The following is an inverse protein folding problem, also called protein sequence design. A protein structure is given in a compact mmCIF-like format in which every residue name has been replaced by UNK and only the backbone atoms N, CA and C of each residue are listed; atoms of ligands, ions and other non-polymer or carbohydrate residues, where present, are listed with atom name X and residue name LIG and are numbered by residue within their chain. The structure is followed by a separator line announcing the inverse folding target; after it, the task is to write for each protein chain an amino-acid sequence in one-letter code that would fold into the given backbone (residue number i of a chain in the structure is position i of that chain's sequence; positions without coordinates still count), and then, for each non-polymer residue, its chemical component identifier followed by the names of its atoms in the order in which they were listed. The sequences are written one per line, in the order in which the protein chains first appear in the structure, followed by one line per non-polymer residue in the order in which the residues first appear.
data_IF_358932844541
#
_entry.id   IF_358932844541
#
_cell.length_a   1.000
_cell.length_b   1.000
_cell.length_c   1.000
_cell.angle_alpha   90.00
_cell.angle_beta   90.00
_cell.angle_gamma   90.00
#
_symmetry.space_group_name_H-M   'P 1'
#
loop_
_entity.id
_entity.type
_entity.pdbx_description
1 polymer ?
#
# COMPACT_ATOMS: atom_id res chain seq x y z
N UNK A 1 -41.81 -7.60 -17.53
CA UNK A 1 -41.19 -7.00 -17.24
C UNK A 1 -40.74 -7.08 -15.51
N UNK A 2 -39.15 -7.10 -15.62
CA UNK A 2 -38.84 -7.62 -14.26
C UNK A 2 -37.86 -6.35 -13.87
N UNK A 3 -38.41 -5.11 -13.13
CA UNK A 3 -37.99 -4.40 -11.99
C UNK A 3 -36.61 -4.77 -11.45
N UNK A 4 -35.43 -4.98 -12.06
CA UNK A 4 -34.57 -5.30 -10.96
C UNK A 4 -34.33 -3.98 -10.32
N UNK A 5 -34.84 -4.03 -9.03
CA UNK A 5 -34.59 -3.04 -8.39
C UNK A 5 -32.53 -2.94 -7.72
N UNK A 6 -32.35 -1.73 -8.67
CA UNK A 6 -30.94 -1.70 -8.62
C UNK A 6 -30.62 -0.95 -7.42
N UNK A 7 -29.96 -2.06 -6.16
CA UNK A 7 -29.58 -1.60 -4.95
C UNK A 7 -27.99 -0.86 -5.42
N UNK A 8 -28.96 0.87 -4.69
CA UNK A 8 -27.62 1.98 -4.73
C UNK A 8 -26.14 0.78 -5.10
N UNK A 9 -25.50 1.13 -6.55
CA UNK A 9 -24.41 0.42 -6.51
C UNK A 9 -23.83 0.44 -5.03
N UNK A 10 -23.13 -0.45 -4.64
CA UNK A 10 -22.39 0.76 -3.65
C UNK A 10 -20.77 1.27 -3.86
N UNK A 11 -20.69 2.42 -3.55
CA UNK A 11 -19.50 2.76 -3.61
C UNK A 11 -18.01 1.96 -3.05
N UNK A 12 -17.48 1.05 -3.77
CA UNK A 12 -16.53 -0.19 -3.05
C UNK A 12 -15.29 0.90 -4.04
N UNK A 13 -14.13 0.91 -2.93
CA UNK A 13 -12.85 1.62 -3.59
C UNK A 13 -11.99 0.60 -3.20
N UNK A 14 -10.85 0.65 -3.82
CA UNK A 14 -9.69 -0.63 -3.16
C UNK A 14 -8.46 0.71 -3.61
N UNK A 15 -7.52 0.34 -2.62
CA UNK A 15 -6.10 1.12 -3.02
C UNK A 15 -5.19 -0.72 -2.76
N UNK A 16 -4.44 -0.75 -3.77
CA UNK A 16 -4.05 -2.09 -3.97
C UNK A 16 -2.31 -1.79 -4.34
N UNK A 17 -1.36 -1.91 -3.27
CA UNK A 17 -0.13 -1.63 -3.63
C UNK A 17 0.98 -2.91 -3.64
N UNK A 18 1.70 -2.92 -4.35
CA UNK A 18 2.70 -3.58 -4.89
C UNK A 18 4.16 -2.81 -4.91
N UNK A 19 5.26 -3.11 -3.53
CA UNK A 19 5.84 -2.38 -4.27
C UNK A 19 7.55 -3.28 -3.33
N UNK A 20 7.67 -3.41 -4.92
CA UNK A 20 9.27 -4.74 -5.26
C UNK A 20 10.58 -4.01 -4.51
N UNK A 21 10.64 -3.02 -5.27
CA UNK A 21 11.91 -2.46 -5.04
C UNK A 21 12.22 -1.01 -4.04
N UNK A 22 13.26 -1.64 -3.42
CA UNK A 22 14.12 -0.52 -2.24
C UNK A 22 15.64 -0.08 -2.39
N UNK A 23 16.00 0.68 -3.41
CA UNK A 23 17.09 1.31 -3.82
C UNK A 23 17.72 1.26 -2.38
N UNK A 24 17.73 1.95 -1.15
CA UNK A 24 18.35 2.11 -0.09
C UNK A 24 18.38 1.14 0.90
N UNK A 25 17.40 -0.05 0.92
CA UNK A 25 17.68 -1.04 1.78
C UNK A 25 18.71 -2.19 1.03
N UNK A 26 19.38 -2.91 2.03
CA UNK A 26 20.03 -3.96 1.39
C UNK A 26 20.09 -5.23 1.75
N UNK A 27 20.24 -6.32 0.61
CA UNK A 27 19.57 -7.63 0.83
C UNK A 27 21.06 -8.28 1.70
N UNK A 28 21.15 -9.17 1.81
CA UNK A 28 22.36 -9.77 2.46
C UNK A 28 23.64 -10.41 1.65
N UNK A 29 23.12 -9.69 0.08
CA UNK A 29 24.21 -10.15 -0.81
C UNK A 29 24.77 -7.99 -1.16
N UNK A 30 24.58 -7.54 -0.09
CA UNK A 30 24.76 -5.75 -0.08
C UNK A 30 24.24 -5.44 -1.35
N UNK A 31 23.45 -6.05 -2.36
CA UNK A 31 22.35 -5.67 -3.29
C UNK A 31 21.07 -4.57 -3.22
N UNK A 32 20.88 -3.82 -3.71
CA UNK A 32 18.98 -3.38 -3.63
C UNK A 32 18.89 -4.30 -3.37
N UNK A 33 17.74 -4.12 -2.30
CA UNK A 33 16.73 -5.34 -1.82
C UNK A 33 15.54 -4.96 -3.04
N UNK A 34 14.92 -6.39 -3.54
CA UNK A 34 13.86 -6.57 -4.65
C UNK A 34 13.42 -7.62 -4.33
N UNK A 35 11.94 -7.08 -3.57
CA UNK A 35 10.71 -8.82 -3.05
C UNK A 35 9.86 -8.92 -4.74
N UNK A 36 10.59 -9.73 -5.20
CA UNK A 36 10.77 -10.80 -6.13
C UNK A 36 8.35 -11.18 -6.64
N UNK A 37 8.13 -11.35 -5.70
CA UNK A 37 6.45 -11.19 -5.76
C UNK A 37 5.39 -10.25 -5.33
N UNK A 38 6.03 -9.37 -4.86
CA UNK A 38 4.71 -8.16 -3.90
C UNK A 38 4.23 -7.57 -4.88
N UNK A 39 4.61 -7.24 -6.16
CA UNK A 39 4.10 -6.67 -7.55
C UNK A 39 2.93 -7.50 -8.24
N UNK A 40 3.50 -9.08 -8.52
CA UNK A 40 2.94 -9.61 -9.13
C UNK A 40 1.36 -10.10 -8.40
N UNK A 41 1.76 -10.45 -6.77
CA UNK A 41 0.71 -10.64 -5.96
C UNK A 41 -0.39 -9.55 -5.74
N UNK A 42 0.01 -8.53 -5.89
CA UNK A 42 -0.84 -7.44 -5.81
C UNK A 42 -1.66 -6.75 -6.95
N UNK A 43 -0.89 -6.99 -8.12
CA UNK A 43 -1.91 -7.32 -9.42
C UNK A 43 -2.80 -8.08 -9.28
N UNK A 44 -2.77 -9.47 -9.10
CA UNK A 44 -3.15 -10.74 -8.85
C UNK A 44 -4.65 -10.12 -7.86
N UNK A 45 -4.76 -9.72 -6.57
CA UNK A 45 -5.54 -9.03 -5.59
C UNK A 45 -6.25 -8.14 -6.44
N UNK A 46 -5.98 -6.83 -7.25
CA UNK A 46 -6.39 -5.70 -7.51
C UNK A 46 -7.34 -6.54 -8.98
N UNK A 47 -6.75 -7.98 -9.92
CA UNK A 47 -7.93 -8.43 -10.77
C UNK A 47 -9.28 -8.93 -10.08
N UNK A 48 -8.82 -9.64 -9.26
CA UNK A 48 -9.59 -10.71 -8.19
C UNK A 48 -10.61 -9.44 -7.87
N UNK A 49 -10.63 -8.35 -6.88
CA UNK A 49 -11.41 -7.31 -6.55
C UNK A 49 -12.00 -6.51 -7.88
N UNK A 50 -11.42 -5.79 -8.82
CA UNK A 50 -12.33 -5.90 -10.16
C UNK A 50 -13.29 -6.75 -10.33
N UNK A 51 -12.87 -8.01 -10.71
CA UNK A 51 -13.65 -9.34 -11.35
C UNK A 51 -14.62 -9.49 -10.53
N UNK A 52 -14.53 -10.16 -9.05
CA UNK A 52 -15.51 -10.81 -8.41
C UNK A 52 -15.80 -9.72 -7.30
N UNK A 53 -15.25 -8.88 -6.88
CA UNK A 53 -14.71 -8.39 -5.81
C UNK A 53 -16.12 -6.63 -5.70
N UNK A 54 -16.72 -6.73 -7.28
CA UNK A 54 -16.64 -5.38 -7.28
C UNK A 54 -16.55 -3.68 -6.90
N UNK A 55 -15.34 -4.25 -6.89
CA UNK A 55 -14.23 -2.61 -6.00
C UNK A 55 -14.34 -2.03 -7.40
N UNK A 56 -14.03 -0.40 -7.49
CA UNK A 56 -13.27 0.21 -8.48
C UNK A 56 -11.77 0.16 -7.45
N UNK A 57 -10.99 -0.75 -8.44
CA UNK A 57 -9.29 -0.55 -8.02
C UNK A 57 -8.57 0.74 -8.36
N UNK A 58 -7.66 1.33 -7.35
CA UNK A 58 -6.27 2.16 -7.82
C UNK A 58 -5.30 1.01 -7.56
N UNK A 59 -4.50 1.08 -8.42
CA UNK A 59 -3.19 0.41 -8.44
C UNK A 59 -2.30 1.26 -8.41
N UNK A 60 -1.57 1.08 -7.14
CA UNK A 60 -0.18 1.61 -6.70
C UNK A 60 1.12 1.05 -6.25
N UNK A 61 2.48 1.40 -7.33
CA UNK A 61 2.58 2.19 -8.01
C UNK A 61 1.78 1.95 -9.10
N UNK A 62 1.11 2.72 -10.56
CA UNK A 62 0.78 2.38 -11.56
C UNK A 62 1.48 2.66 -12.52
N UNK A 63 1.29 1.17 -13.53
CA UNK A 63 2.11 1.86 -14.92
C UNK A 63 1.37 1.63 -16.02
N UNK A 64 1.13 1.92 -17.13
CA UNK A 64 0.17 2.16 -18.12
C UNK A 64 1.05 0.77 -19.07
N UNK A 65 0.14 0.02 -19.73
CA UNK A 65 0.85 -1.61 -20.22
C UNK A 65 -0.13 -2.18 -21.33
N UNK A 66 -0.16 -2.00 -22.63
CA UNK A 66 -1.56 -1.89 -23.66
C UNK A 66 -2.52 -1.45 -23.40
N UNK A 67 -2.70 -0.29 -22.66
CA UNK A 67 -3.36 0.40 -22.05
C UNK A 67 -4.50 0.18 -21.20
N UNK A 68 -4.31 -0.59 -20.48
CA UNK A 68 -4.44 -1.30 -19.20
C UNK A 68 -3.55 -0.60 -18.00
N UNK A 69 -3.99 0.12 -16.95
CA UNK A 69 -3.53 0.25 -15.52
C UNK A 69 -2.88 -0.84 -15.02
N UNK A 70 -1.68 -1.02 -14.66
CA UNK A 70 -1.07 -2.12 -13.47
C UNK A 70 -0.10 -2.08 -12.52
N UNK A 71 0.20 -2.77 -11.81
CA UNK A 71 1.18 -2.37 -10.54
C UNK A 71 2.75 -2.96 -11.50
N UNK A 72 3.34 -1.23 -11.11
CA UNK A 72 4.71 -1.27 -11.67
C UNK A 72 5.66 -2.01 -10.99
N UNK A 73 6.02 -3.14 -11.42
CA UNK A 73 6.78 -3.96 -10.83
C UNK A 73 8.25 -3.66 -10.65
N UNK A 74 8.78 -2.54 -11.15
CA UNK A 74 10.22 -1.54 -11.35
C UNK A 74 9.74 -0.15 -11.17
N UNK A 75 9.09 0.32 -10.43
CA UNK A 75 9.21 1.80 -10.24
C UNK A 75 10.29 2.76 -10.28
N UNK A 76 10.02 3.53 -11.02
CA UNK A 76 11.23 4.45 -11.60
C UNK A 76 11.09 5.43 -10.11
N UNK A 77 12.21 6.26 -9.71
CA UNK A 77 12.05 6.55 -8.15
C UNK A 77 11.14 7.55 -7.63
N UNK A 78 10.48 7.81 -8.36
CA UNK A 78 8.97 8.97 -8.08
C UNK A 78 7.67 8.10 -7.61
N UNK A 79 7.39 7.18 -8.18
CA UNK A 79 6.34 6.44 -8.41
C UNK A 79 5.87 5.50 -6.80
N UNK A 80 6.71 5.22 -6.51
CA UNK A 80 6.51 4.37 -5.11
C UNK A 80 7.36 5.19 -3.67
N UNK A 81 6.73 6.35 -4.09
CA UNK A 81 7.47 7.13 -3.23
C UNK A 81 6.90 7.64 -1.15
N UNK A 82 7.21 7.58 -0.45
CA UNK A 82 6.69 7.55 1.27
C UNK A 82 5.19 8.82 0.98
N UNK A 83 5.62 9.89 0.52
CA UNK A 83 4.61 10.78 0.05
C UNK A 83 3.66 10.51 -0.82
N UNK A 84 3.80 10.27 -1.94
CA UNK A 84 2.80 9.77 -3.22
C UNK A 84 2.21 8.00 -2.18
N UNK A 85 2.61 7.15 -1.47
CA UNK A 85 1.63 6.61 -0.45
C UNK A 85 0.72 7.20 0.17
N UNK A 86 1.22 7.90 0.85
CA UNK A 86 0.74 8.86 1.70
C UNK A 86 -0.92 9.55 1.66
N UNK A 87 -0.73 9.96 0.16
CA UNK A 87 -1.37 10.65 -0.25
C UNK A 87 -2.48 9.93 -0.71
N UNK A 88 -2.44 8.50 -1.62
CA UNK A 88 -3.22 7.91 -2.18
C UNK A 88 -3.62 6.72 -1.12
N UNK A 89 -3.38 6.34 -0.08
CA UNK A 89 -3.93 6.04 1.14
C UNK A 89 -5.00 7.09 1.63
N UNK A 90 -4.22 8.30 2.22
CA UNK A 90 -5.00 9.41 2.57
C UNK A 90 -6.61 9.25 1.63
N UNK A 91 -6.45 9.69 0.32
CA UNK A 91 -7.34 9.84 -1.16
C UNK A 91 -8.28 8.72 -0.75
N UNK A 92 -7.96 7.62 -0.22
CA UNK A 92 -8.92 6.06 0.07
C UNK A 92 -9.68 6.31 0.91
N UNK A 93 -8.88 6.74 2.09
CA UNK A 93 -9.65 6.44 3.62
C UNK A 93 -10.46 7.97 3.92
N UNK A 94 -10.20 9.01 3.30
CA UNK A 94 -10.15 10.63 3.78
C UNK A 94 -10.49 11.50 2.58
N UNK A 95 -11.02 10.99 1.22
CA UNK A 95 -11.84 12.23 0.27
C UNK A 95 -12.46 12.85 0.23
N UNK A 96 -12.05 14.33 -0.38
CA UNK A 96 -13.02 15.16 -0.34
C UNK A 96 -14.50 15.01 -0.93
N UNK A 97 -14.44 13.90 -1.66
CA UNK A 97 -15.73 13.91 -2.79
C UNK A 97 -15.57 12.36 -2.90
N UNK A 98 -16.70 11.72 -2.80
CA UNK A 98 -17.08 10.77 -3.52
C UNK A 98 -16.46 9.51 -2.10
N UNK A 99 -16.83 9.82 -0.87
CA UNK A 99 -16.36 8.80 0.19
C UNK A 99 -16.85 7.45 -0.05
N UNK A 100 -16.29 6.50 -0.05
CA UNK A 100 -16.39 5.02 -0.61
C UNK A 100 -17.37 4.06 0.90
N UNK A 101 -18.90 3.87 0.47
CA UNK A 101 -19.05 2.36 2.08
C UNK A 101 -18.37 1.75 1.93
N UNK A 102 -17.13 1.32 0.83
CA UNK A 102 -16.37 0.32 1.58
C UNK A 102 -14.90 0.60 0.92
N UNK A 103 -14.07 0.96 2.13
CA UNK A 103 -12.81 1.11 1.45
C UNK A 103 -11.38 0.14 1.91
N UNK A 104 -10.67 -0.97 1.13
CA UNK A 104 -10.03 -1.77 1.41
C UNK A 104 -8.57 -1.10 0.99
N UNK A 105 -7.94 -1.13 1.52
CA UNK A 105 -6.29 -0.91 1.46
C UNK A 105 -5.79 -2.39 1.78
N UNK A 106 -5.25 -2.90 0.59
CA UNK A 106 -3.96 -4.15 0.05
C UNK A 106 -2.99 -3.55 0.62
N UNK A 107 -1.78 -4.15 0.71
CA UNK A 107 -0.61 -3.80 1.34
C UNK A 107 0.40 -5.14 0.80
N UNK A 108 0.98 -5.32 -0.16
CA UNK A 108 2.56 -6.06 -0.75
C UNK A 108 3.86 -5.62 -0.57
N UNK A 109 4.29 -5.66 0.54
CA UNK A 109 5.61 -5.28 0.22
C UNK A 109 6.59 -5.37 1.28
N UNK A 110 8.01 -4.75 1.99
CA UNK A 110 8.55 -5.12 2.85
C UNK A 110 7.93 -4.05 4.27
N UNK A 111 8.05 -4.36 5.29
CA UNK A 111 7.56 -4.02 7.14
C UNK A 111 8.83 -3.26 7.26
N UNK A 112 8.96 -2.24 7.96
CA UNK A 112 10.59 -1.49 8.81
C UNK A 112 9.73 -1.60 10.20
N UNK A 113 10.87 -1.52 11.20
CA UNK A 113 11.08 -1.72 12.17
C UNK A 113 11.95 -0.62 13.12
N UNK A 114 11.26 0.59 13.50
CA UNK A 114 12.09 1.15 15.13
C UNK A 114 11.74 1.03 16.09
N UNK A 115 12.74 1.10 17.02
CA UNK A 115 12.97 0.90 18.90
C UNK A 115 13.92 2.48 18.92
N UNK A 116 13.01 3.06 19.70
CA UNK A 116 13.64 4.05 20.32
C UNK A 116 13.13 4.59 21.29
N UNK A 117 13.75 4.08 22.80
CA UNK A 117 12.91 4.62 23.78
C UNK A 117 12.22 3.87 24.50
N UNK A 118 12.53 2.14 24.39
CA UNK A 118 11.20 1.69 24.41
C UNK A 118 10.15 1.53 23.70
N UNK A 119 9.97 2.10 22.79
CA UNK A 119 8.91 2.34 21.64
C UNK A 119 9.03 1.50 20.77
N UNK A 120 8.36 0.80 20.31
CA UNK A 120 8.73 0.20 18.76
C UNK A 120 7.16 0.90 18.50
N UNK A 121 7.69 1.05 17.02
CA UNK A 121 7.24 1.58 15.68
C UNK A 121 7.59 1.19 14.53
N UNK A 122 6.27 0.39 13.96
CA UNK A 122 6.22 -0.03 12.44
C UNK A 122 5.72 0.61 11.56
N UNK A 123 6.46 0.05 10.27
CA UNK A 123 6.78 1.25 9.07
C UNK A 123 5.71 0.59 7.79
N UNK A 124 5.55 0.76 6.85
CA UNK A 124 5.05 0.37 5.15
C UNK A 124 6.37 0.61 5.08
N UNK A 125 6.63 0.41 4.06
CA UNK A 125 8.20 0.62 3.60
C UNK A 125 7.72 1.09 2.13
N UNK A 126 7.88 2.15 1.60
CA UNK A 126 8.21 2.87 0.45
C UNK A 126 9.24 2.94 -0.19
N UNK A 127 9.54 3.10 -1.71
CA UNK A 127 10.91 2.51 -2.18
C UNK A 127 12.01 3.94 -1.99
N UNK A 128 11.65 4.38 -1.60
CA UNK A 128 12.28 5.78 -0.64
C UNK A 128 12.38 5.66 0.91
N UNK A 129 12.46 4.44 1.20
CA UNK A 129 12.74 4.35 2.34
C UNK A 129 14.79 4.25 2.92
N UNK A 130 14.96 4.63 3.71
CA UNK A 130 16.30 4.41 4.49
C UNK A 130 16.13 5.48 5.87
N UNK A 131 16.50 3.86 6.64
CA UNK A 131 16.94 4.05 7.87
C UNK A 131 17.21 4.99 8.41
N UNK A 132 18.73 4.94 7.88
CA UNK A 132 19.88 5.79 7.94
C UNK A 132 19.67 7.18 8.08
N UNK A 133 18.69 7.19 7.08
CA UNK A 133 18.37 8.69 6.98
C UNK A 133 17.17 9.11 7.73
N UNK A 134 16.38 8.56 8.94
CA UNK A 134 15.04 8.57 9.48
C UNK A 134 14.10 8.39 8.46
N UNK A 135 14.16 7.71 7.12
CA UNK A 135 13.19 7.49 6.23
C UNK A 135 12.64 6.41 6.57
N UNK A 136 11.98 5.88 7.73
CA UNK A 136 11.59 4.46 7.82
C UNK A 136 10.19 4.07 6.84
N UNK A 137 9.37 4.58 6.39
CA UNK A 137 7.98 4.81 5.61
C UNK A 137 6.96 5.26 5.70
N UNK A 138 5.79 4.85 5.81
CA UNK A 138 4.45 5.27 6.41
C UNK A 138 4.34 4.25 7.68
N UNK A 139 4.37 5.01 8.82
CA UNK A 139 4.28 4.63 10.61
C UNK A 139 2.62 3.76 10.43
N UNK A 140 2.69 3.17 10.83
CA UNK A 140 1.08 2.29 11.06
C UNK A 140 0.67 3.06 12.02
N UNK A 141 1.25 3.82 13.12
CA UNK A 141 0.61 4.65 14.04
C UNK A 141 -0.43 5.49 13.42
N UNK A 142 0.32 5.85 12.50
CA UNK A 142 -0.22 7.40 11.44
C UNK A 142 -1.44 6.74 10.55
N UNK A 143 -1.10 5.46 9.78
CA UNK A 143 -2.29 4.88 9.28
C UNK A 143 -3.72 4.50 9.97
N UNK A 144 -3.66 4.12 11.24
CA UNK A 144 -4.45 3.87 12.58
C UNK A 144 -4.96 5.44 12.80
N UNK A 145 -4.57 6.36 13.44
CA UNK A 145 -5.21 7.94 13.35
C UNK A 145 -5.82 7.85 12.12
N UNK A 146 -5.34 7.54 10.65
CA UNK A 146 -5.92 8.33 9.63
C UNK A 146 -7.32 7.41 9.26
N UNK A 147 -7.42 6.09 9.65
CA UNK A 147 -8.52 5.15 9.54
C UNK A 147 -9.53 5.67 11.35
N UNK A 148 -8.98 5.76 12.06
CA UNK A 148 -10.01 6.84 13.50
C UNK A 148 -10.67 7.99 12.44
N UNK A 149 -10.13 8.86 11.63
CA UNK A 149 -10.75 9.60 10.97
C UNK A 149 -11.56 9.37 9.41
N UNK A 150 -11.50 7.91 9.20
CA UNK A 150 -12.07 7.59 7.96
C UNK A 150 -13.59 7.77 8.13
N UNK A 151 -14.26 8.55 7.05
CA UNK A 151 -15.68 8.90 7.10
C UNK A 151 -16.13 7.57 5.74
N UNK A 152 -15.53 6.04 5.69
CA UNK A 152 -15.64 5.27 5.20
C UNK A 152 -16.66 4.59 5.93
N UNK A 153 -17.79 3.80 5.55
CA UNK A 153 -18.63 3.01 5.95
C UNK A 153 -17.79 1.56 6.80
N UNK A 154 -16.93 1.21 5.71
CA UNK A 154 -16.33 -0.29 6.18
C UNK A 154 -15.07 0.28 5.95
N UNK A 155 -14.19 -0.36 6.54
CA UNK A 155 -12.78 -0.31 6.30
C UNK A 155 -12.14 -1.47 6.65
N UNK A 156 -11.44 -2.11 5.14
CA UNK A 156 -10.93 -3.38 5.43
C UNK A 156 -9.62 -2.79 5.24
N UNK A 157 -8.33 -3.09 6.24
CA UNK A 157 -6.59 -3.12 5.81
C UNK A 157 -6.50 -4.83 5.45
N UNK A 158 -5.43 -4.97 4.15
CA UNK A 158 -4.79 -6.51 4.40
C UNK A 158 -3.42 -5.92 4.00
N UNK A 159 -2.28 -6.23 5.00
CA UNK A 159 -1.09 -6.13 4.95
C UNK A 159 -0.30 -7.87 4.78
N UNK A 160 -0.10 -8.04 3.60
CA UNK A 160 0.77 -9.12 3.18
C UNK A 160 2.28 -8.56 3.07
N UNK A 161 2.98 -7.92 4.40
CA UNK A 161 4.63 -7.49 4.66
C UNK A 161 5.12 -8.78 4.35
N UNK A 162 6.47 -8.54 4.18
CA UNK A 162 7.76 -9.13 4.33
C UNK A 162 8.18 -8.85 5.68
N UNK A 163 8.25 -9.09 6.88
CA UNK A 163 9.60 -9.00 7.83
C UNK A 163 10.84 -8.80 7.34
N UNK A 164 11.65 -7.79 7.43
CA UNK A 164 12.61 -7.26 7.60
C UNK A 164 13.32 -7.58 9.06
N UNK A 165 14.04 -8.54 9.58
CA UNK A 165 14.85 -8.53 11.29
C UNK A 165 16.13 -7.59 10.65
N UNK A 166 16.41 -6.23 10.46
CA UNK A 166 16.80 -5.22 10.83
C UNK A 166 17.37 -5.64 11.94
N UNK A 167 18.49 -6.56 12.03
CA UNK A 167 19.66 -6.48 13.70
C UNK A 167 19.85 -5.31 13.32
N UNK A 168 19.55 -4.09 14.19
CA UNK A 168 20.60 -3.31 14.75
C UNK A 168 20.93 -4.19 16.21
N UNK A 169 22.49 -4.38 16.11
CA UNK A 169 23.55 -4.57 16.43
C UNK A 169 23.57 -3.34 16.46
N UNK A 170 23.39 -2.99 18.18
CA UNK A 170 23.83 -1.70 18.88
C UNK A 170 25.61 -2.67 19.12
N UNK A 171 26.53 -1.49 18.49
CA UNK A 171 28.23 -1.64 18.59
C UNK A 171 28.15 -0.30 19.54
#
# INVERSE_FOLDING_TARGET
MLIVNRSKLMNRQALVVGINLYPQLKDSSNKPLNLRKAAADAEAIAQLLETYGNFQVTRFPAIKIDDSLQIDATPKSRNAQKTALKEAISNLFNPENNIPETALFFFAGRSLQEERGGIKESFLAASDANPEKGNWGVSLNWLDRLLEKSRARQQIVWLDCQHGELYWNYL
#
